data_IF_361230990375
#
_entry.id   IF_361230990375
#
_cell.length_a   1.000
_cell.length_b   1.000
_cell.length_c   1.000
_cell.angle_alpha   90.00
_cell.angle_beta   90.00
_cell.angle_gamma   90.00
#
_symmetry.space_group_name_H-M   'P 1'
#
loop_
_entity.id
_entity.type
_entity.pdbx_description
1 polymer ?
#
# COMPACT_ATOMS: atom_id res chain seq x y z
N UNK A 1 2.48 9.36 -4.49
CA UNK A 1 1.32 8.77 -4.99
C UNK A 1 1.21 7.11 -4.99
N UNK A 2 -0.32 6.63 -4.31
CA UNK A 2 0.05 4.70 -4.31
C UNK A 2 -1.56 4.67 -4.88
N UNK A 3 -1.65 3.57 -5.36
CA UNK A 3 -3.04 2.37 -5.73
C UNK A 3 -3.03 1.30 -4.84
N UNK A 4 -3.66 0.80 -4.17
CA UNK A 4 -4.21 -0.54 -3.55
C UNK A 4 -4.75 -0.98 -4.74
N UNK A 5 -3.88 -2.01 -5.36
CA UNK A 5 -4.60 -3.59 -6.36
C UNK A 5 -4.96 -3.76 -6.03
N UNK A 6 -4.74 -4.90 -4.20
CA UNK A 6 -5.84 -5.77 -4.28
C UNK A 6 -6.07 -5.79 -2.49
N UNK A 7 -7.43 -6.45 -2.34
CA UNK A 7 -7.98 -6.79 -1.20
C UNK A 7 -8.25 -8.06 -0.98
N UNK A 8 -7.14 -8.62 -0.33
CA UNK A 8 -6.63 -10.32 -0.26
C UNK A 8 -7.69 -10.46 1.08
N UNK A 9 -8.27 -9.33 1.94
CA UNK A 9 -9.92 -10.41 2.54
C UNK A 9 -10.82 -10.78 1.64
N UNK A 10 -11.18 -10.42 0.93
CA UNK A 10 -12.18 -10.37 0.07
C UNK A 10 -11.58 -10.99 -1.23
N UNK A 11 -10.74 -12.35 -0.76
CA UNK A 11 -10.07 -13.39 -1.55
C UNK A 11 -9.06 -13.05 -3.12
N UNK A 12 -8.37 -11.75 -2.49
CA UNK A 12 -7.58 -11.49 -3.55
C UNK A 12 -7.96 -10.12 -4.60
N UNK A 13 -9.14 -9.90 -4.07
CA UNK A 13 -10.01 -9.23 -5.35
C UNK A 13 -9.53 -7.80 -5.66
N UNK A 14 -9.25 -8.02 -7.00
CA UNK A 14 -8.76 -6.55 -7.89
C UNK A 14 -9.64 -5.46 -7.34
N UNK A 15 -9.17 -4.75 -7.30
CA UNK A 15 -9.70 -2.70 -6.87
C UNK A 15 -8.61 -1.88 -7.40
N UNK A 16 -9.00 -0.76 -6.93
CA UNK A 16 -8.41 0.54 -8.14
C UNK A 16 -8.87 1.58 -6.92
N UNK A 17 -8.19 1.50 -5.93
CA UNK A 17 -8.38 2.84 -4.62
C UNK A 17 -7.02 3.34 -4.71
N UNK A 18 -7.15 4.99 -4.94
CA UNK A 18 -6.31 5.97 -5.27
C UNK A 18 -5.97 6.75 -4.44
N UNK A 19 -4.74 7.41 -4.26
CA UNK A 19 -4.18 8.48 -3.14
C UNK A 19 -4.42 9.76 -4.12
N UNK A 20 -5.10 10.59 -3.20
CA UNK A 20 -5.90 12.27 -3.54
C UNK A 20 -4.95 12.64 -4.86
N UNK A 21 -3.64 12.99 -4.81
CA UNK A 21 -3.07 13.45 -5.79
C UNK A 21 -2.51 12.37 -7.17
N UNK A 22 -3.48 11.11 -7.00
CA UNK A 22 -3.07 10.44 -8.39
C UNK A 22 -3.32 11.45 -9.57
N UNK A 23 -1.70 11.19 -10.19
CA UNK A 23 -2.10 11.56 -11.33
C UNK A 23 -1.44 10.13 -12.84
N UNK A 24 -2.73 10.17 -13.47
CA UNK A 24 -2.14 8.83 -14.40
C UNK A 24 -1.13 9.16 -15.47
N UNK A 25 -0.80 10.19 -15.48
CA UNK A 25 0.08 10.56 -16.48
C UNK A 25 1.67 9.94 -15.87
N UNK A 26 1.45 9.70 -14.29
CA UNK A 26 2.86 9.51 -13.67
C UNK A 26 2.52 8.07 -12.87
N UNK A 27 1.98 6.76 -13.43
CA UNK A 27 1.71 5.79 -13.25
C UNK A 27 2.70 4.84 -12.93
N UNK A 28 3.55 5.29 -14.43
CA UNK A 28 4.74 4.15 -14.88
C UNK A 28 5.73 4.35 -13.57
N UNK A 29 5.36 5.72 -12.79
CA UNK A 29 6.60 5.99 -11.51
C UNK A 29 6.04 4.77 -10.36
N UNK A 30 4.91 4.32 -10.23
CA UNK A 30 4.52 3.01 -9.08
C UNK A 30 4.84 2.02 -9.09
N UNK A 31 6.41 2.35 -8.59
CA UNK A 31 6.98 0.85 -9.16
C UNK A 31 7.53 0.25 -7.61
N UNK A 32 7.32 0.81 -6.24
CA UNK A 32 7.33 0.15 -5.43
C UNK A 32 6.15 -0.55 -4.88
N UNK A 33 6.06 -1.92 -4.59
CA UNK A 33 5.50 -2.99 -3.93
C UNK A 33 5.08 -2.82 -2.42
N UNK A 34 4.47 -2.43 -2.01
CA UNK A 34 3.39 -2.69 -0.66
C UNK A 34 2.75 -3.54 0.02
N UNK A 35 2.65 -4.03 1.08
CA UNK A 35 1.07 -4.64 1.51
C UNK A 35 1.05 -3.89 3.15
N UNK A 36 -0.21 -3.46 3.52
CA UNK A 36 -0.87 -3.37 4.88
C UNK A 36 -1.38 -4.27 5.40
N UNK A 37 -1.13 -4.22 6.71
CA UNK A 37 -1.21 -5.52 7.48
C UNK A 37 -1.90 -5.34 8.46
N UNK A 38 -2.71 -5.61 9.70
CA UNK A 38 -3.38 -5.38 10.28
C UNK A 38 -2.70 -5.70 12.06
N UNK A 39 -2.84 -5.41 13.33
CA UNK A 39 -2.09 -5.89 14.55
C UNK A 39 -1.64 -7.14 14.76
N UNK A 40 -2.00 -8.11 13.90
CA UNK A 40 -1.84 -9.45 14.11
C UNK A 40 -0.96 -10.41 13.03
N UNK A 41 -0.49 -8.74 12.01
CA UNK A 41 0.34 -9.45 11.32
C UNK A 41 -0.30 -10.06 9.80
N UNK A 42 -1.71 -9.57 10.10
CA UNK A 42 -2.25 -10.13 8.66
C UNK A 42 -2.59 -9.48 7.19
N UNK A 43 -2.13 -10.05 6.37
CA UNK A 43 -1.86 -8.29 5.26
C UNK A 43 -3.40 -8.77 4.62
N UNK A 44 -4.10 -7.33 4.42
CA UNK A 44 -5.33 -7.16 4.22
C UNK A 44 -5.51 -6.64 2.88
N UNK A 45 -4.38 -5.38 2.60
CA UNK A 45 -3.91 -5.12 1.25
C UNK A 45 -3.12 -5.05 0.57
N UNK A 46 -2.77 -4.97 -0.90
CA UNK A 46 -1.20 -4.61 -1.76
C UNK A 46 -1.69 -3.80 -2.70
N UNK A 47 -0.74 -3.15 -2.56
CA UNK A 47 -0.65 -2.08 -3.51
C UNK A 47 1.12 -1.61 -4.64
N UNK A 48 0.78 -0.29 -4.74
CA UNK A 48 2.04 0.18 -5.62
C UNK A 48 2.14 1.64 -5.08
N UNK A 49 3.33 1.78 -4.89
CA UNK A 49 4.15 3.30 -4.73
C UNK A 49 4.81 3.89 -5.66
N UNK A 50 5.15 5.13 -5.31
CA UNK A 50 6.21 5.83 -6.29
C UNK A 50 7.61 6.29 -5.31
N UNK A 51 7.14 6.12 -4.11
CA UNK A 51 7.80 6.14 -2.74
C UNK A 51 7.74 5.39 -1.87
N UNK A 52 9.48 4.95 -1.23
CA UNK A 52 9.25 3.41 -0.26
C UNK A 52 10.25 3.97 1.11
N UNK A 53 10.88 4.92 1.59
CA UNK A 53 11.68 5.35 2.50
C UNK A 53 11.66 6.98 2.90
N UNK A 54 10.40 7.33 2.57
CA UNK A 54 10.00 8.73 3.17
C UNK A 54 9.07 9.17 4.04
N UNK A 55 8.51 9.81 4.63
CA UNK A 55 7.33 9.69 5.46
C UNK A 55 5.62 9.60 4.19
N UNK A 56 6.14 9.98 3.11
CA UNK A 56 5.19 9.34 2.35
C UNK A 56 5.20 7.85 2.05
N UNK A 57 6.09 7.36 1.96
CA UNK A 57 5.95 5.97 2.34
C UNK A 57 4.84 5.12 2.94
N UNK A 58 4.33 6.31 4.38
CA UNK A 58 3.32 5.65 4.95
C UNK A 58 1.71 6.62 4.08
N UNK A 59 2.16 7.01 3.46
CA UNK A 59 0.72 7.79 3.24
C UNK A 59 -0.95 6.68 2.75
N UNK A 60 -0.42 5.33 2.29
CA UNK A 60 -1.16 4.78 2.27
C UNK A 60 -1.96 3.94 3.10
N UNK A 61 -1.50 3.77 4.36
CA UNK A 61 -1.48 3.94 5.83
C UNK A 61 -2.18 4.54 6.47
N UNK A 62 -1.76 5.68 5.99
CA UNK A 62 -2.56 6.85 6.93
C UNK A 62 -4.07 7.45 6.18
N UNK A 63 -3.75 7.54 5.12
CA UNK A 63 -4.90 7.73 3.90
C UNK A 63 -6.27 6.61 3.84
N UNK A 64 -5.56 5.17 3.76
CA UNK A 64 -6.91 4.03 3.67
C UNK A 64 -6.57 2.96 4.88
N UNK A 65 -5.40 2.48 5.27
CA UNK A 65 -5.17 1.76 5.98
C UNK A 65 -5.71 1.82 7.31
N UNK A 66 -5.37 2.89 7.95
CA UNK A 66 -5.45 2.80 9.64
C UNK A 66 -7.16 2.90 9.45
N UNK A 67 -7.60 4.51 8.53
CA UNK A 67 -9.00 5.00 8.89
C UNK A 67 -10.02 3.80 8.39
N UNK A 68 -10.01 2.99 7.12
CA UNK A 68 -10.95 2.40 6.64
C UNK A 68 -10.63 0.93 6.99
N UNK A 69 -9.70 0.16 7.17
CA UNK A 69 -9.34 -1.41 7.20
C UNK A 69 -8.97 -1.58 8.64
N UNK A 70 -8.27 -0.91 9.84
CA UNK A 70 -7.62 -1.02 10.89
C UNK A 70 -5.98 -1.85 10.83
N UNK A 71 -5.54 -1.39 9.79
CA UNK A 71 -4.25 -1.76 9.43
C UNK A 71 -3.49 -1.00 10.44
N UNK A 72 -2.77 -1.52 10.97
CA UNK A 72 -1.82 -0.75 11.41
C UNK A 72 0.36 -0.90 11.33
N UNK A 73 0.52 -1.34 9.93
CA UNK A 73 1.50 -1.54 9.61
C UNK A 73 1.70 -1.34 8.38
N UNK A 74 2.63 -0.96 7.32
CA UNK A 74 2.52 -1.24 6.49
C UNK A 74 4.20 -1.97 5.97
N UNK A 75 4.36 -2.47 4.62
CA UNK A 75 6.02 -2.94 4.23
C UNK A 75 5.46 -3.31 3.06
N UNK A 76 7.06 -2.62 2.36
CA UNK A 76 7.35 -2.62 1.42
C UNK A 76 8.13 -3.62 0.78
N UNK A 77 8.15 -3.97 -0.57
CA UNK A 77 9.15 -5.22 -1.17
C UNK A 77 10.67 -4.77 -1.45
N UNK A 78 11.64 -5.37 -0.75
CA UNK A 78 12.92 -4.74 -1.35
C UNK A 78 13.96 -5.98 -1.65
N UNK A 79 13.54 -6.34 -2.82
CA UNK A 79 14.34 -7.38 -3.49
C UNK A 79 13.24 -8.56 -3.36
N UNK A 80 13.89 -9.45 -3.07
CA UNK A 80 12.70 -10.67 -2.44
C UNK A 80 12.21 -10.42 -0.53
N UNK A 81 12.45 -9.55 -0.08
CA UNK A 81 12.02 -9.26 1.02
C UNK A 81 11.02 -8.54 1.44
N UNK A 82 9.79 -8.53 2.58
CA UNK A 82 9.10 -7.56 2.71
C UNK A 82 10.21 -7.15 4.04
N UNK A 83 10.17 -5.39 3.67
CA UNK A 83 10.63 -4.59 5.51
C UNK A 83 9.18 -4.01 5.57
N UNK A 84 9.54 -3.60 6.88
CA UNK A 84 8.83 -2.50 7.80
C UNK A 84 9.66 -1.49 7.50
N UNK A 85 8.94 -0.56 7.34
CA UNK A 85 9.58 1.08 7.83
C UNK A 85 9.59 1.84 8.78
#
# INVERSE_FOLDING_TARGET
MWIITHDILEHGKQIDVRSRDYDESLKENLIYRFRLLDGDSEVYYEGISDDCDSENAFAPLDDFGEGHAGCTDIQYLQGDVWEIL
#
